data_IF_333002782662
#
_entry.id   IF_333002782662
#
_cell.length_a   1.000
_cell.length_b   1.000
_cell.length_c   1.000
_cell.angle_alpha   90.00
_cell.angle_beta   90.00
_cell.angle_gamma   90.00
#
_symmetry.space_group_name_H-M   'P 1'
#
loop_
_entity.id
_entity.type
_entity.pdbx_description
1 polymer ?
#
# COMPACT_ATOMS: atom_id res chain seq x y z
N UNK A 1 -0.84 -33.27 50.83
CA UNK A 1 -0.64 -32.13 50.61
C UNK A 1 0.48 -30.96 50.19
N UNK A 2 1.10 -31.52 50.05
CA UNK A 2 2.39 -31.18 49.21
C UNK A 2 2.06 -30.98 47.37
N UNK A 3 1.62 -32.58 46.96
CA UNK A 3 1.18 -32.78 45.58
C UNK A 3 0.19 -32.13 45.19
N UNK A 4 -0.82 -31.97 45.74
CA UNK A 4 -1.75 -30.53 45.78
C UNK A 4 -1.31 -29.24 45.20
N UNK A 5 -0.44 -28.56 46.46
CA UNK A 5 0.71 -27.38 46.45
C UNK A 5 0.96 -27.14 45.21
N UNK A 6 1.47 -28.22 44.58
CA UNK A 6 2.61 -28.69 43.52
C UNK A 6 1.78 -28.57 41.95
N UNK A 7 0.61 -29.15 42.56
CA UNK A 7 0.19 -29.67 41.13
C UNK A 7 -0.77 -28.09 40.78
N UNK A 8 -1.28 -26.97 42.12
CA UNK A 8 -1.54 -26.19 41.82
C UNK A 8 -0.87 -24.94 41.03
N UNK A 9 0.60 -24.94 41.49
CA UNK A 9 1.88 -24.11 41.20
C UNK A 9 2.42 -24.32 39.69
N UNK A 10 2.40 -25.99 38.99
CA UNK A 10 2.15 -26.36 37.99
C UNK A 10 0.81 -25.78 37.11
N UNK A 11 -0.29 -26.03 37.50
CA UNK A 11 -1.21 -25.44 36.36
C UNK A 11 -1.13 -24.02 36.54
N UNK A 12 -0.84 -23.20 38.04
CA UNK A 12 -0.89 -22.02 37.35
C UNK A 12 0.38 -21.76 36.54
N UNK A 13 1.30 -22.02 36.43
CA UNK A 13 2.79 -21.83 35.73
C UNK A 13 2.10 -22.35 34.06
N UNK A 14 1.47 -23.11 34.24
CA UNK A 14 0.72 -23.52 32.81
C UNK A 14 -0.09 -22.51 32.36
N UNK A 15 -0.83 -21.76 33.08
CA UNK A 15 -2.28 -20.79 32.53
C UNK A 15 -1.17 -19.44 32.25
N UNK A 16 -0.03 -19.01 32.73
CA UNK A 16 0.86 -17.64 33.15
C UNK A 16 1.41 -18.13 31.54
N UNK A 17 1.78 -19.30 31.28
CA UNK A 17 2.40 -19.75 30.16
C UNK A 17 1.32 -19.46 28.53
N UNK A 18 0.53 -20.12 29.09
CA UNK A 18 -0.83 -20.03 28.30
C UNK A 18 -1.05 -18.58 27.72
N UNK A 19 -1.65 -18.38 28.91
CA UNK A 19 -1.90 -16.31 28.88
C UNK A 19 -1.13 -15.58 27.99
N UNK A 20 0.73 -15.96 27.87
CA UNK A 20 1.33 -15.05 27.25
C UNK A 20 1.41 -15.94 26.32
N UNK A 21 1.27 -16.97 25.91
CA UNK A 21 1.19 -17.48 24.22
C UNK A 21 0.18 -16.76 23.50
N UNK A 22 -1.07 -16.54 24.27
CA UNK A 22 -2.04 -16.14 23.52
C UNK A 22 -1.92 -14.42 23.46
N UNK A 23 -1.15 -13.74 24.26
CA UNK A 23 -0.81 -12.30 24.24
C UNK A 23 -0.16 -12.34 22.85
N UNK A 24 1.08 -12.79 22.94
CA UNK A 24 1.93 -12.56 21.91
C UNK A 24 1.05 -13.22 21.04
N UNK A 25 0.41 -14.40 20.21
CA UNK A 25 -0.21 -14.47 19.51
C UNK A 25 -1.09 -13.06 18.36
N UNK A 26 -1.83 -12.39 19.68
CA UNK A 26 -3.15 -11.57 19.16
C UNK A 26 -1.94 -10.23 18.80
N UNK A 27 -0.80 -10.07 19.70
CA UNK A 27 0.42 -9.01 19.35
C UNK A 27 0.86 -9.14 17.78
N UNK A 28 0.59 -10.17 17.61
CA UNK A 28 1.49 -10.92 16.26
C UNK A 28 0.59 -10.97 15.03
N UNK A 29 -1.04 -11.02 14.83
CA UNK A 29 -1.84 -11.03 14.27
C UNK A 29 -1.92 -9.02 14.27
N UNK A 30 -2.51 -8.51 15.05
CA UNK A 30 -1.86 -7.03 14.99
C UNK A 30 -1.03 -6.53 14.15
N UNK A 31 0.13 -6.99 14.10
CA UNK A 31 1.08 -6.69 13.55
C UNK A 31 1.33 -6.50 12.74
N UNK A 32 1.00 -8.12 12.18
CA UNK A 32 0.23 -8.61 10.62
C UNK A 32 -0.50 -7.92 9.96
N UNK A 33 -1.65 -7.57 10.67
CA UNK A 33 -2.74 -6.91 9.89
C UNK A 33 -2.42 -5.16 9.35
N UNK A 34 -1.46 -4.74 10.76
CA UNK A 34 -0.90 -3.51 10.16
C UNK A 34 0.28 -3.60 9.15
N UNK A 35 0.64 -4.62 9.20
CA UNK A 35 1.96 -4.81 7.51
C UNK A 35 1.13 -5.12 6.10
N UNK A 36 -0.05 -5.54 6.66
CA UNK A 36 -1.06 -5.56 5.35
C UNK A 36 -1.69 -4.35 5.05
N UNK A 37 -2.09 -3.57 6.46
CA UNK A 37 -2.40 -2.45 5.43
C UNK A 37 -1.88 -1.23 4.56
N UNK A 38 -0.47 -1.39 5.59
CA UNK A 38 0.80 -0.42 4.96
C UNK A 38 1.00 -0.87 4.01
N UNK A 39 0.87 -2.19 3.22
CA UNK A 39 1.26 -3.12 2.32
C UNK A 39 0.13 -2.66 0.88
N UNK A 40 -1.32 -2.46 1.12
CA UNK A 40 -2.25 -1.86 0.34
C UNK A 40 -2.37 -0.67 0.18
N UNK A 41 -1.73 0.31 0.95
CA UNK A 41 -1.66 1.45 0.86
C UNK A 41 -0.48 2.18 0.27
N UNK A 42 0.76 1.33 0.28
CA UNK A 42 2.04 1.63 -0.59
C UNK A 42 1.48 1.26 -2.22
N UNK A 43 0.72 0.58 -2.22
CA UNK A 43 -0.54 -0.24 -3.56
C UNK A 43 -0.88 0.58 -4.50
N UNK A 44 -1.91 1.03 -3.27
CA UNK A 44 -2.60 2.41 -3.71
C UNK A 44 -1.85 3.92 -4.11
N UNK A 45 -1.22 3.98 -3.48
CA UNK A 45 -0.07 4.57 -3.54
C UNK A 45 0.55 5.11 -5.28
N UNK A 46 1.22 4.12 -5.51
CA UNK A 46 1.82 3.04 -6.65
C UNK A 46 0.81 3.47 -7.74
N UNK A 47 -0.47 2.89 -7.64
CA UNK A 47 -1.64 3.15 -8.74
C UNK A 47 -2.04 4.66 -8.86
N UNK A 48 -1.81 5.11 -7.83
CA UNK A 48 -1.93 7.00 -7.99
C UNK A 48 -1.04 7.33 -8.55
N UNK A 49 0.53 7.23 -8.06
CA UNK A 49 1.39 7.74 -9.67
C UNK A 49 1.07 7.19 -10.41
N UNK A 50 1.28 5.94 -10.66
CA UNK A 50 1.28 5.70 -12.60
C UNK A 50 0.15 6.06 -12.96
N UNK A 51 -1.17 7.05 -12.78
CA UNK A 51 -2.55 7.44 -13.01
C UNK A 51 -2.40 8.72 -13.42
N UNK A 52 -1.70 9.32 -12.45
CA UNK A 52 -1.08 10.89 -12.94
C UNK A 52 0.24 10.87 -13.52
N UNK A 53 1.00 9.93 -13.89
CA UNK A 53 2.06 9.81 -15.11
C UNK A 53 1.25 9.77 -16.03
N UNK A 54 0.42 8.95 -16.12
CA UNK A 54 -0.28 8.27 -17.58
C UNK A 54 -1.31 9.95 -17.64
N UNK A 55 -1.78 10.63 -17.29
CA UNK A 55 -2.50 11.80 -17.31
C UNK A 55 -1.66 12.71 -17.93
N UNK A 56 -0.74 13.24 -16.91
CA UNK A 56 0.79 14.00 -17.36
C UNK A 56 0.92 13.76 -18.86
N UNK A 57 1.31 12.40 -19.23
CA UNK A 57 1.79 11.99 -20.53
C UNK A 57 0.61 12.37 -21.48
N UNK A 58 -0.24 11.96 -21.50
CA UNK A 58 -1.88 12.25 -22.23
C UNK A 58 -1.42 14.16 -22.43
N UNK A 59 -1.90 14.57 -21.39
CA UNK A 59 -1.49 16.38 -21.86
C UNK A 59 -0.43 16.64 -22.77
N UNK A 60 1.06 16.29 -22.53
CA UNK A 60 1.47 16.66 -23.23
C UNK A 60 1.66 16.07 -24.43
N UNK A 61 1.02 15.08 -24.75
CA UNK A 61 0.90 14.66 -26.32
C UNK A 61 -0.05 15.45 -26.89
N UNK A 62 -1.50 15.57 -26.20
CA UNK A 62 -2.25 16.74 -26.83
C UNK A 62 -1.44 18.07 -26.74
N UNK A 63 -0.83 19.20 -26.11
CA UNK A 63 -0.09 20.05 -26.63
C UNK A 63 0.70 20.16 -27.41
N UNK A 64 1.37 18.92 -27.83
CA UNK A 64 2.61 18.56 -28.93
C UNK A 64 1.51 18.67 -30.09
N UNK A 65 0.65 17.92 -30.09
CA UNK A 65 -0.16 17.77 -31.19
C UNK A 65 -1.21 18.72 -31.53
N UNK A 66 -1.57 19.89 -31.03
CA UNK A 66 -1.73 20.81 -30.75
C UNK A 66 -0.81 21.86 -31.53
N UNK A 67 1.02 21.85 -31.25
CA UNK A 67 1.90 22.84 -31.63
C UNK A 67 1.42 22.33 -33.02
N UNK A 68 1.71 20.87 -33.35
CA UNK A 68 2.00 20.32 -34.99
C UNK A 68 1.22 20.59 -35.67
N UNK A 69 -0.34 21.03 -34.89
CA UNK A 69 -1.58 21.04 -36.29
C UNK A 69 -1.60 22.61 -36.50
N UNK A 70 -0.66 23.87 -35.45
CA UNK A 70 -1.01 25.04 -35.91
C UNK A 70 0.55 25.48 -36.35
N UNK A 71 1.75 24.38 -36.78
CA UNK A 71 3.21 25.03 -37.59
C UNK A 71 2.00 24.45 -38.68
N UNK A 72 1.66 23.60 -38.69
CA UNK A 72 0.76 22.85 -39.92
C UNK A 72 0.43 23.88 -41.01
N UNK A 73 -1.04 24.56 -40.14
CA UNK A 73 -1.58 25.26 -40.24
C UNK A 73 -1.10 26.84 -41.17
N UNK A 74 0.56 26.94 -40.18
CA UNK A 74 0.90 27.91 -40.78
C UNK A 74 1.99 27.35 -42.54
N UNK A 75 2.25 27.03 -42.22
CA UNK A 75 2.88 25.99 -43.45
C UNK A 75 1.81 26.23 -44.66
N UNK A 76 0.49 25.61 -44.19
CA UNK A 76 0.16 25.72 -45.20
C UNK A 76 -0.63 26.85 -45.69
N UNK A 77 -0.94 27.84 -45.23
CA UNK A 77 -1.32 29.59 -45.20
C UNK A 77 -0.07 30.12 -45.75
N UNK A 78 1.43 30.18 -45.97
CA UNK A 78 2.27 30.44 -46.17
C UNK A 78 2.16 30.41 -47.72
N UNK A 79 2.32 28.78 -48.18
CA UNK A 79 1.90 28.31 -49.15
C UNK A 79 0.73 28.55 -49.93
N UNK A 80 -0.11 28.81 -49.58
CA UNK A 80 -1.43 29.02 -50.34
C UNK A 80 -1.32 30.93 -50.52
N UNK A 81 -0.16 31.74 -50.41
CA UNK A 81 -0.55 32.62 -50.46
C UNK A 81 1.01 33.27 -51.69
#
# INVERSE_FOLDING_TARGET
RLQRAQADERAAAQAAIDAAWHAWQARLAEWMQAAQRLKALQLLEQRHRAHLAVQQRRIEQRQHDELAELRHRRESGRRGS
#
